data_IF_291213043713
#
_entry.id   IF_291213043713
#
_cell.length_a   1.000
_cell.length_b   1.000
_cell.length_c   1.000
_cell.angle_alpha   90.00
_cell.angle_beta   90.00
_cell.angle_gamma   90.00
#
_symmetry.space_group_name_H-M   'P 1'
#
loop_
_entity.id
_entity.type
_entity.pdbx_description
1 polymer ?
#
# COMPACT_ATOMS: atom_id res chain seq x y z
N UNK A 1 4.22 -2.33 -8.18
CA UNK A 1 5.04 -1.40 -7.77
C UNK A 1 4.03 0.43 -7.51
N UNK A 2 4.39 0.61 -6.71
CA UNK A 2 3.93 1.85 -6.56
C UNK A 2 4.62 3.26 -7.06
N UNK A 3 3.81 3.37 -8.07
CA UNK A 3 5.23 4.78 -9.12
C UNK A 3 3.94 5.67 -8.99
N UNK A 4 4.99 6.41 -7.49
CA UNK A 4 4.83 7.69 -6.65
C UNK A 4 4.85 8.76 -7.67
N UNK A 5 5.77 8.83 -9.07
CA UNK A 5 5.57 9.77 -9.63
C UNK A 5 4.16 9.59 -10.91
N UNK A 6 3.90 8.74 -11.03
CA UNK A 6 2.87 9.01 -12.02
C UNK A 6 1.43 9.55 -10.85
N UNK A 7 1.85 8.85 -9.26
CA UNK A 7 0.59 9.81 -8.54
C UNK A 7 0.83 11.30 -8.66
N UNK A 8 1.77 11.87 -8.36
CA UNK A 8 2.22 12.94 -8.12
C UNK A 8 1.56 14.31 -9.95
N UNK A 9 2.27 13.22 -10.73
CA UNK A 9 2.10 13.87 -12.11
C UNK A 9 0.67 14.06 -12.18
N UNK A 10 -0.18 12.90 -11.80
CA UNK A 10 -2.00 12.91 -11.90
C UNK A 10 -2.41 14.24 -11.27
N UNK A 11 -1.94 14.02 -10.17
CA UNK A 11 -2.41 15.21 -8.74
C UNK A 11 -1.82 16.64 -9.51
N UNK A 12 -0.76 16.51 -9.69
CA UNK A 12 -0.41 17.83 -10.19
C UNK A 12 -1.32 18.24 -11.93
N UNK A 13 -1.69 17.40 -12.53
CA UNK A 13 -2.48 17.33 -13.87
C UNK A 13 -3.73 17.68 -13.73
N UNK A 14 -4.51 17.30 -12.60
CA UNK A 14 -5.93 17.39 -12.81
C UNK A 14 -5.96 18.62 -11.73
N UNK A 15 -5.03 19.39 -11.23
CA UNK A 15 -5.82 20.82 -10.24
C UNK A 15 -4.93 22.10 -10.92
N UNK A 16 -4.48 21.47 -12.43
CA UNK A 16 -3.98 22.63 -12.82
C UNK A 16 -3.24 24.01 -12.29
N UNK A 17 -2.42 23.65 -11.07
CA UNK A 17 -2.15 24.27 -10.34
C UNK A 17 -0.42 24.13 -10.38
N UNK A 18 0.48 24.68 -11.33
CA UNK A 18 1.24 25.37 -10.88
C UNK A 18 1.54 25.64 -8.90
N UNK A 19 1.78 24.43 -8.00
CA UNK A 19 2.32 24.79 -6.77
C UNK A 19 1.86 26.31 -6.33
N UNK A 20 0.92 25.98 -5.59
CA UNK A 20 0.54 26.95 -4.13
C UNK A 20 -1.42 26.88 -3.85
N UNK A 21 -0.87 25.67 -2.65
CA UNK A 21 -2.23 25.93 -1.89
C UNK A 21 -1.82 25.99 -0.41
N UNK A 22 -1.57 26.29 0.60
CA UNK A 22 -1.23 26.81 2.34
C UNK A 22 -1.38 25.93 2.93
N UNK A 23 -2.58 25.00 2.68
CA UNK A 23 -3.55 24.13 3.39
C UNK A 23 -3.76 22.23 2.75
N UNK A 24 -2.51 21.84 1.98
CA UNK A 24 -2.75 20.44 1.71
C UNK A 24 -2.82 19.73 2.78
N UNK A 25 -3.87 18.85 3.22
CA UNK A 25 -4.23 17.46 4.19
C UNK A 25 -4.45 16.25 3.20
N UNK A 26 -3.53 15.67 3.60
CA UNK A 26 -3.86 14.61 2.56
C UNK A 26 -3.81 13.30 3.66
N UNK A 27 -4.78 11.98 3.65
CA UNK A 27 -4.86 11.43 4.34
C UNK A 27 -4.93 9.83 4.06
N UNK A 28 -3.94 9.05 4.70
CA UNK A 28 -4.51 7.79 4.01
C UNK A 28 -5.34 6.40 5.00
N UNK A 29 -5.57 5.85 4.19
CA UNK A 29 -6.09 4.82 5.18
C UNK A 29 -5.45 3.31 4.63
N UNK A 30 -5.45 2.83 6.15
CA UNK A 30 -4.51 1.37 6.56
C UNK A 30 -5.59 1.11 6.74
N UNK A 31 -4.55 -0.54 6.63
CA UNK A 31 -5.68 -1.95 7.26
C UNK A 31 -6.91 -2.23 6.46
N UNK A 32 -7.28 -1.74 5.59
CA UNK A 32 -8.81 -2.15 4.95
C UNK A 32 -9.15 -3.56 4.63
N UNK A 33 -8.06 -4.08 4.86
CA UNK A 33 -8.56 -5.98 4.32
C UNK A 33 -8.65 -6.33 5.57
N UNK A 34 -7.83 -6.39 6.74
CA UNK A 34 -7.73 -6.99 7.95
C UNK A 34 -8.79 -6.56 8.92
N UNK A 35 -9.21 -5.86 9.39
CA UNK A 35 -10.51 -5.46 10.03
C UNK A 35 -11.96 -5.84 9.38
N UNK A 36 -11.49 -6.38 8.68
CA UNK A 36 -13.27 -6.70 8.07
C UNK A 36 -13.94 -8.16 8.76
N UNK A 37 -15.19 -8.32 9.06
CA UNK A 37 -15.46 -9.19 9.77
C UNK A 37 -16.09 -9.92 8.56
N UNK A 38 -15.58 -10.91 8.76
CA UNK A 38 -15.47 -12.21 7.51
C UNK A 38 -16.90 -12.30 6.93
N UNK A 39 -17.64 -11.93 6.98
CA UNK A 39 -18.99 -11.42 6.23
C UNK A 39 -19.43 -10.75 5.13
N UNK A 40 -18.37 -9.54 5.53
CA UNK A 40 -18.25 -8.99 3.97
C UNK A 40 -17.39 -9.32 2.92
N UNK A 41 -16.16 -10.09 3.35
CA UNK A 41 -15.85 -10.75 2.45
C UNK A 41 -16.57 -11.35 1.47
N UNK A 42 -17.10 -12.79 2.15
CA UNK A 42 -17.67 -13.30 1.31
C UNK A 42 -19.32 -13.14 0.23
N UNK A 43 -19.76 -11.72 0.78
CA UNK A 43 -20.67 -11.11 0.22
C UNK A 43 -19.76 -10.10 -1.11
N UNK A 44 -18.82 -9.36 -1.10
CA UNK A 44 -18.15 -8.63 -2.16
C UNK A 44 -17.43 -9.46 -2.98
N UNK A 45 -17.75 -10.92 -2.56
CA UNK A 45 -16.52 -11.73 -3.76
C UNK A 45 -17.90 -12.37 -4.34
N UNK A 46 -19.01 -12.67 -3.70
CA UNK A 46 -20.11 -13.31 -4.04
C UNK A 46 -20.86 -12.27 -5.17
N UNK A 47 -21.02 -10.78 -4.98
CA UNK A 47 -21.35 -10.00 -5.76
C UNK A 47 -20.97 -9.99 -7.23
N UNK A 48 -19.10 -9.81 -6.88
CA UNK A 48 -18.60 -9.86 -7.92
C UNK A 48 -18.58 -10.85 -9.06
N UNK A 49 -18.89 -12.04 -8.20
CA UNK A 49 -19.08 -13.24 -9.21
C UNK A 49 -20.06 -13.36 -10.03
N UNK A 50 -21.39 -12.77 -9.31
CA UNK A 50 -22.58 -12.85 -9.58
C UNK A 50 -22.50 -11.37 -11.06
N UNK A 51 -22.14 -10.71 -10.72
CA UNK A 51 -21.77 -9.32 -12.04
C UNK A 51 -20.91 -10.32 -13.16
N UNK A 52 -20.32 -11.27 -12.66
CA UNK A 52 -19.58 -11.65 -14.09
C UNK A 52 -19.75 -13.78 -14.16
N UNK A 53 -21.11 -13.64 -13.95
CA UNK A 53 -21.51 -15.48 -13.84
C UNK A 53 -21.22 -16.12 -15.06
N UNK A 54 -21.40 -15.80 -16.12
CA UNK A 54 -21.47 -16.49 -17.52
C UNK A 54 -19.51 -16.62 -17.87
N UNK A 55 -18.70 -15.79 -17.73
CA UNK A 55 -17.34 -15.75 -17.53
C UNK A 55 -17.19 -17.05 -16.90
N UNK A 56 -17.75 -16.55 -15.59
CA UNK A 56 -17.01 -17.40 -14.48
C UNK A 56 -17.53 -19.15 -13.99
N UNK A 57 -18.77 -19.29 -14.40
CA UNK A 57 -19.00 -20.66 -14.43
C UNK A 57 -18.93 -21.20 -15.83
N UNK A 58 -18.75 -20.28 -16.66
CA UNK A 58 -17.90 -21.76 -18.31
C UNK A 58 -16.70 -21.63 -17.94
N UNK A 59 -15.70 -21.08 -17.08
CA UNK A 59 -14.39 -21.45 -16.71
C UNK A 59 -14.59 -22.40 -15.69
N UNK A 60 -14.89 -22.05 -14.32
CA UNK A 60 -14.60 -22.81 -13.31
C UNK A 60 -15.01 -24.20 -13.12
N UNK A 61 -16.62 -24.50 -14.22
CA UNK A 61 -17.65 -25.57 -13.71
C UNK A 61 -18.28 -25.87 -12.64
N UNK A 62 -18.11 -24.85 -11.71
CA UNK A 62 -18.73 -24.57 -10.97
C UNK A 62 -19.80 -23.54 -10.62
N UNK A 63 -20.80 -23.57 -8.90
CA UNK A 63 -21.88 -22.47 -8.44
C UNK A 63 -20.67 -21.68 -7.91
N UNK A 64 -21.44 -20.20 -8.09
CA UNK A 64 -20.86 -19.05 -6.91
C UNK A 64 -20.93 -19.92 -5.62
N UNK A 65 -22.07 -20.50 -5.14
CA UNK A 65 -22.10 -21.11 -3.80
C UNK A 65 -20.93 -22.03 -3.11
N UNK A 66 -20.59 -22.89 -4.63
CA UNK A 66 -19.64 -24.21 -4.43
C UNK A 66 -18.32 -23.59 -3.98
N UNK A 67 -18.23 -22.65 -5.07
CA UNK A 67 -16.89 -21.76 -4.99
C UNK A 67 -16.80 -21.33 -3.60
N UNK A 68 -17.53 -20.26 -3.39
CA UNK A 68 -17.72 -19.24 -1.98
C UNK A 68 -17.35 -20.69 -0.59
N UNK A 69 -18.14 -21.89 -1.00
CA UNK A 69 -17.96 -22.81 -0.09
C UNK A 69 -16.50 -23.64 0.14
N UNK A 70 -15.84 -23.74 -1.15
CA UNK A 70 -14.73 -24.07 -1.21
C UNK A 70 -13.40 -22.88 -0.38
N UNK A 71 -13.69 -21.45 -1.05
CA UNK A 71 -12.53 -20.63 -0.40
C UNK A 71 -13.09 -20.41 1.32
N UNK A 72 -14.11 -20.76 1.85
CA UNK A 72 -14.09 -20.66 3.16
C UNK A 72 -13.23 -21.36 3.61
N UNK A 73 -13.26 -23.09 3.11
CA UNK A 73 -12.79 -24.00 3.59
C UNK A 73 -11.37 -23.45 3.49
N UNK A 74 -10.75 -23.12 2.49
CA UNK A 74 -9.21 -22.55 2.02
C UNK A 74 -9.18 -21.87 3.13
N UNK A 75 -9.56 -20.98 3.21
CA UNK A 75 -9.37 -19.91 4.33
C UNK A 75 -9.60 -19.86 6.09
N UNK A 76 -10.54 -20.78 6.31
CA UNK A 76 -10.40 -22.08 7.52
C UNK A 76 -9.26 -23.57 7.88
N UNK A 77 -8.50 -23.27 6.89
CA UNK A 77 -7.73 -24.42 6.57
C UNK A 77 -6.16 -23.83 6.41
N UNK A 78 -5.53 -22.45 6.23
CA UNK A 78 -4.56 -22.20 6.62
C UNK A 78 -3.62 -22.82 7.95
N UNK A 79 -2.86 -23.14 7.89
CA UNK A 79 -1.86 -23.30 9.15
C UNK A 79 -0.58 -22.77 8.96
N UNK A 80 0.00 -22.14 10.43
CA UNK A 80 0.75 -21.65 10.29
C UNK A 80 1.72 -22.84 11.17
N UNK A 81 3.45 -22.84 10.69
CA UNK A 81 4.22 -23.49 11.44
C UNK A 81 5.00 -22.08 12.07
N UNK A 82 5.10 -22.11 13.63
CA UNK A 82 5.91 -21.29 14.27
C UNK A 82 6.58 -22.11 15.40
N UNK A 83 7.95 -21.91 15.67
CA UNK A 83 8.92 -22.59 16.58
C UNK A 83 8.37 -24.09 16.78
N UNK A 84 7.90 -25.15 15.51
CA UNK A 84 7.94 -26.24 15.43
C UNK A 84 6.17 -26.42 15.79
N UNK A 85 5.55 -25.38 16.40
CA UNK A 85 4.20 -25.60 16.60
C UNK A 85 3.03 -25.30 15.70
N UNK A 86 1.98 -26.10 15.65
CA UNK A 86 1.21 -25.59 14.20
C UNK A 86 0.02 -24.64 14.74
N UNK A 87 -0.27 -23.64 13.87
CA UNK A 87 -1.02 -22.51 14.53
C UNK A 87 -2.16 -22.70 13.24
N UNK A 88 -3.75 -23.06 13.72
CA UNK A 88 -4.75 -22.58 12.63
C UNK A 88 -5.28 -21.42 12.53
N UNK A 89 -4.79 -20.41 11.58
CA UNK A 89 -6.01 -19.19 11.64
C UNK A 89 -7.37 -19.03 11.44
N UNK A 90 -7.94 -18.59 12.62
CA UNK A 90 -9.37 -18.61 12.94
C UNK A 90 -9.87 -17.47 11.99
N UNK A 91 -9.53 -16.80 11.99
CA UNK A 91 -9.67 -15.22 11.55
C UNK A 91 -9.03 -14.17 10.79
N UNK A 92 -9.78 -13.73 10.03
CA UNK A 92 -9.11 -12.73 9.06
C UNK A 92 -7.92 -13.83 7.65
N UNK A 93 -7.64 -12.82 6.99
CA UNK A 93 -6.69 -13.79 5.59
C UNK A 93 -5.39 -14.02 5.78
N UNK A 94 -4.67 -15.08 6.01
CA UNK A 94 -3.65 -14.47 5.89
C UNK A 94 -2.14 -14.06 5.38
N UNK A 95 -1.78 -13.54 6.32
CA UNK A 95 -0.44 -12.25 5.53
C UNK A 95 0.32 -13.44 4.69
N UNK A 96 0.60 -13.40 3.44
CA UNK A 96 1.24 -14.63 2.97
C UNK A 96 0.71 -15.27 2.20
N UNK A 97 -1.04 -15.29 2.52
CA UNK A 97 -1.89 -16.48 1.14
C UNK A 97 -1.50 -15.84 -0.18
N UNK A 98 -1.56 -16.67 -1.45
CA UNK A 98 -1.75 -16.13 -2.44
C UNK A 98 -2.91 -15.68 -3.09
N UNK A 99 -3.97 -15.96 -2.59
CA UNK A 99 -5.24 -15.35 -2.75
C UNK A 99 -5.60 -13.93 -1.95
N UNK A 100 -5.03 -13.66 -1.04
CA UNK A 100 -4.94 -12.15 -0.38
C UNK A 100 -4.71 -11.72 -1.07
N UNK A 101 -3.96 -11.22 -2.09
CA UNK A 101 -3.74 -10.09 -2.63
C UNK A 101 -5.26 -9.30 -3.58
N UNK A 102 -5.70 -10.98 -4.29
CA UNK A 102 -6.67 -10.39 -5.40
C UNK A 102 -8.01 -10.37 -4.52
N UNK A 103 -8.54 -10.85 -3.47
CA UNK A 103 -9.29 -10.72 -2.75
C UNK A 103 -9.56 -9.38 -1.79
N UNK A 104 -8.11 -8.87 -1.51
CA UNK A 104 -8.50 -7.34 -1.17
C UNK A 104 -8.56 -6.29 -2.15
N UNK A 105 -8.40 -6.59 -3.78
CA UNK A 105 -8.55 -6.36 -4.87
C UNK A 105 -10.55 -6.21 -4.84
N UNK A 106 -11.19 -7.24 -5.00
CA UNK A 106 -12.40 -6.90 -4.70
C UNK A 106 -13.02 -6.40 -4.16
N UNK A 107 -12.89 -6.81 -2.65
CA UNK A 107 -13.40 -5.86 -1.57
C UNK A 107 -13.38 -4.55 -1.89
N UNK A 108 -11.96 -4.06 -2.29
CA UNK A 108 -11.59 -2.16 -2.04
C UNK A 108 -12.49 -2.06 -3.79
N UNK A 109 -12.81 -2.99 -4.81
CA UNK A 109 -13.71 -2.25 -5.61
C UNK A 109 -14.82 -1.40 -5.55
N UNK A 110 -15.67 -1.29 -4.84
CA UNK A 110 -16.80 -0.73 -3.89
C UNK A 110 -15.79 0.69 -3.29
N UNK A 111 -14.81 0.73 -2.93
CA UNK A 111 -14.50 1.86 -2.21
C UNK A 111 -13.59 2.55 -3.39
N UNK A 112 -13.16 2.03 -4.75
CA UNK A 112 -12.63 2.61 -6.01
C UNK A 112 -13.94 3.44 -6.54
N UNK A 113 -15.04 2.65 -6.98
CA UNK A 113 -16.26 2.84 -7.15
C UNK A 113 -16.99 4.16 -6.40
N UNK A 114 -17.36 4.03 -5.25
CA UNK A 114 -17.46 5.20 -4.74
C UNK A 114 -16.70 6.56 -4.84
N UNK A 115 -15.37 6.25 -4.90
CA UNK A 115 -14.14 7.81 -5.13
C UNK A 115 -14.21 8.02 -6.23
N UNK A 116 -14.62 7.22 -7.61
CA UNK A 116 -14.85 7.74 -9.04
C UNK A 116 -16.25 8.89 -8.77
N UNK A 117 -17.61 8.30 -8.16
CA UNK A 117 -18.66 9.26 -7.97
C UNK A 117 -18.43 10.00 -7.57
N UNK A 118 -17.73 10.64 -6.51
CA UNK A 118 -17.21 11.49 -5.26
C UNK A 118 -16.27 12.40 -5.97
N UNK A 119 -16.70 12.98 -7.02
CA UNK A 119 -16.47 14.24 -7.91
C UNK A 119 -15.03 15.19 -7.18
N UNK A 120 -15.30 15.25 -5.71
CA UNK A 120 -14.39 16.42 -4.97
C UNK A 120 -13.02 15.76 -3.96
N UNK A 121 -13.06 14.44 -4.40
CA UNK A 121 -11.93 13.86 -4.07
C UNK A 121 -10.99 13.15 -4.88
N UNK A 122 -9.78 13.58 -5.21
CA UNK A 122 -8.98 12.42 -6.42
C UNK A 122 -8.16 11.86 -5.29
N UNK A 123 -8.66 10.47 -5.67
CA UNK A 123 -8.29 8.99 -5.00
C UNK A 123 -6.91 8.94 -5.74
N UNK A 124 -5.65 9.27 -5.33
CA UNK A 124 -4.58 9.64 -6.21
C UNK A 124 -3.57 8.11 -6.09
N UNK A 125 -3.69 7.21 -5.66
CA UNK A 125 -3.38 6.26 -5.36
C UNK A 125 -3.60 5.22 -4.32
N UNK A 126 -3.86 3.58 -4.44
CA UNK A 126 -4.02 2.31 -3.75
C UNK A 126 -2.89 1.24 -4.07
N UNK A 127 -2.91 1.14 -3.30
CA UNK A 127 -1.51 -0.67 -3.21
C UNK A 127 -2.20 -1.19 -2.00
N UNK A 128 -2.70 -2.34 -2.54
CA UNK A 128 -3.05 -2.95 -1.88
C UNK A 128 -3.98 -2.71 -0.71
N UNK A 129 -4.33 -3.00 0.20
CA UNK A 129 -4.85 -2.19 1.07
C UNK A 129 -4.89 -0.76 1.79
N UNK A 130 -3.95 -0.30 1.16
CA UNK A 130 -3.54 0.88 1.87
C UNK A 130 -3.56 2.33 0.64
N UNK A 131 -5.10 3.01 0.85
CA UNK A 131 -5.60 4.24 0.44
C UNK A 131 -4.93 5.48 0.30
N UNK A 132 -4.33 6.34 -0.29
CA UNK A 132 -3.83 7.92 -0.25
C UNK A 132 -4.97 8.83 -1.36
N UNK A 133 -5.62 9.47 -0.58
CA UNK A 133 -6.11 10.54 -0.89
C UNK A 133 -5.20 11.79 -0.27
N UNK A 134 -5.51 12.78 -1.83
CA UNK A 134 -4.76 13.94 -1.56
C UNK A 134 -5.72 14.98 -1.77
N UNK A 135 -6.27 15.87 -1.09
CA UNK A 135 -7.55 16.88 -1.07
C UNK A 135 -6.58 18.45 -0.56
N UNK A 136 -7.23 19.55 -1.13
CA UNK A 136 -7.07 20.51 -1.04
C UNK A 136 -7.87 21.07 0.22
N UNK A 137 -9.17 20.24 0.24
CA UNK A 137 -10.27 21.00 1.19
C UNK A 137 -10.11 19.98 2.43
N UNK A 138 -10.60 19.99 3.62
CA UNK A 138 -10.80 19.30 4.50
C UNK A 138 -12.01 18.78 4.46
N UNK A 139 -13.07 19.64 4.26
CA UNK A 139 -14.76 19.21 4.17
C UNK A 139 -14.52 17.74 3.17
N UNK A 140 -14.14 18.35 1.81
CA UNK A 140 -14.05 16.58 0.84
C UNK A 140 -13.53 15.59 1.45
N UNK A 141 -12.68 15.15 2.43
CA UNK A 141 -11.87 14.14 2.93
C UNK A 141 -12.79 14.12 3.90
N UNK A 142 -13.50 14.67 4.75
CA UNK A 142 -14.93 14.44 5.94
C UNK A 142 -15.94 13.77 5.11
N UNK A 143 -16.30 14.48 3.83
CA UNK A 143 -17.45 13.90 2.74
C UNK A 143 -17.34 12.30 2.38
N UNK A 144 -15.81 12.55 1.95
CA UNK A 144 -15.59 11.05 1.21
C UNK A 144 -15.47 9.92 2.80
N UNK A 145 -15.32 10.36 3.57
CA UNK A 145 -14.87 9.14 4.67
C UNK A 145 -16.01 8.86 5.45
N UNK A 146 -17.47 9.98 5.05
CA UNK A 146 -18.77 9.44 5.08
C UNK A 146 -19.93 8.78 4.55
N UNK A 147 -18.78 8.90 2.76
CA UNK A 147 -19.37 8.07 2.18
C UNK A 147 -19.10 6.80 2.19
N UNK A 148 -18.07 6.45 2.48
CA UNK A 148 -16.61 5.41 2.64
C UNK A 148 -17.87 4.40 3.58
N UNK A 149 -17.70 5.10 4.82
CA UNK A 149 -18.75 4.60 5.96
C UNK A 149 -19.84 3.98 5.87
N UNK A 150 -20.38 4.96 4.85
CA UNK A 150 -21.93 4.49 4.86
C UNK A 150 -22.45 3.55 3.63
N UNK A 151 -21.32 3.55 2.22
CA UNK A 151 -21.38 2.47 1.51
C UNK A 151 -20.25 1.04 1.72
N UNK A 152 -20.04 1.27 2.85
CA UNK A 152 -19.37 0.56 3.57
C UNK A 152 -18.64 0.02 4.94
N UNK A 153 -20.40 0.49 5.83
CA UNK A 153 -19.63 0.36 7.41
C UNK A 153 -19.42 -0.80 7.80
N UNK A 154 -18.94 -1.87 7.37
CA UNK A 154 -18.33 -2.72 8.04
C UNK A 154 -16.99 -3.04 7.73
N UNK A 155 -16.55 -2.54 6.65
CA UNK A 155 -15.42 -1.76 6.64
C UNK A 155 -14.50 -0.81 8.05
N UNK A 156 -13.47 -1.52 8.73
CA UNK A 156 -12.83 -1.15 9.76
C UNK A 156 -11.76 -0.41 8.84
N UNK A 157 -11.34 0.41 9.09
CA UNK A 157 -10.16 1.91 8.66
C UNK A 157 -9.61 2.24 9.30
N UNK A 158 -7.98 2.57 9.61
CA UNK A 158 -7.39 3.50 10.28
C UNK A 158 -7.16 4.78 9.49
N UNK A 159 -7.70 6.41 9.81
CA UNK A 159 -7.00 7.18 8.86
C UNK A 159 -5.86 8.12 9.22
N UNK A 160 -4.59 8.09 8.88
CA UNK A 160 -3.58 9.00 9.32
C UNK A 160 -3.51 9.81 8.71
N UNK A 161 -3.54 11.47 9.56
CA UNK A 161 -3.40 12.84 9.18
C UNK A 161 -1.94 13.00 9.11
N UNK A 162 -1.45 14.48 8.11
CA UNK A 162 -0.55 14.21 8.10
C UNK A 162 0.58 15.34 9.71
N UNK A 163 1.38 15.13 10.06
CA UNK A 163 2.17 15.19 11.15
C UNK A 163 3.22 16.31 10.69
N UNK A 164 3.25 17.61 10.59
CA UNK A 164 4.10 18.69 10.68
C UNK A 164 3.87 18.90 9.53
N UNK A 165 3.56 18.60 8.47
CA UNK A 165 3.22 18.65 6.91
C UNK A 165 3.94 17.39 6.29
N UNK A 166 4.12 16.78 7.24
CA UNK A 166 4.50 15.54 6.85
C UNK A 166 3.36 13.98 7.22
N UNK A 167 3.54 13.01 5.55
CA UNK A 167 2.96 11.76 6.00
C UNK A 167 4.03 10.80 5.05
N UNK A 168 3.92 9.90 6.02
CA UNK A 168 4.05 8.26 5.64
C UNK A 168 3.30 7.76 4.80
N UNK A 169 3.53 7.18 3.69
CA UNK A 169 2.91 6.36 2.75
C UNK A 169 3.70 4.92 2.25
N UNK A 170 3.78 3.90 3.40
CA UNK A 170 4.44 3.04 2.98
C UNK A 170 6.23 3.18 2.75
N UNK A 171 6.70 2.93 1.95
CA UNK A 171 8.37 3.31 1.86
C UNK A 171 8.73 4.95 1.43
N UNK A 172 7.83 5.18 1.38
CA UNK A 172 7.85 7.32 0.89
C UNK A 172 7.17 7.96 2.13
N UNK A 173 8.41 9.06 2.01
CA UNK A 173 7.68 10.20 3.20
C UNK A 173 7.32 10.96 1.97
N UNK A 174 6.07 11.68 2.11
CA UNK A 174 5.39 13.08 1.48
C UNK A 174 5.38 14.00 2.10
N UNK A 175 6.24 15.05 1.77
CA UNK A 175 6.29 16.32 2.39
C UNK A 175 5.52 17.29 1.68
N UNK A 176 4.39 17.92 2.37
CA UNK A 176 3.14 18.46 1.65
C UNK A 176 3.37 19.94 1.97
N UNK A 177 4.40 20.42 2.50
CA UNK A 177 4.96 22.19 3.08
C UNK A 177 6.21 22.28 2.67
N UNK A 178 6.48 23.27 2.42
CA UNK A 178 5.58 24.25 1.78
C UNK A 178 5.51 23.27 0.43
N UNK A 179 5.92 22.86 -0.31
CA UNK A 179 5.36 22.08 -1.35
C UNK A 179 5.14 20.57 -1.66
N UNK A 180 4.49 20.14 -2.54
CA UNK A 180 4.51 18.28 -2.52
C UNK A 180 5.96 17.88 -2.90
N UNK A 181 6.50 18.07 -2.22
CA UNK A 181 7.85 16.75 -2.34
C UNK A 181 7.79 15.22 -1.67
N UNK A 182 8.54 14.28 -2.44
CA UNK A 182 8.53 12.90 -1.65
C UNK A 182 10.41 12.02 -1.88
N UNK A 183 10.69 11.56 -0.86
CA UNK A 183 11.67 10.89 -0.43
C UNK A 183 11.62 9.81 0.51
N UNK A 184 12.56 8.49 -0.47
CA UNK A 184 12.58 7.78 -0.10
C UNK A 184 12.74 7.26 1.13
N UNK A 185 11.39 6.82 2.12
CA UNK A 185 12.33 6.59 3.52
C UNK A 185 11.17 5.42 4.11
N UNK A 186 11.87 4.17 4.81
CA UNK A 186 10.65 3.38 5.63
C UNK A 186 10.81 3.60 6.51
N UNK A 187 9.83 3.77 7.47
CA UNK A 187 9.16 4.41 9.13
C UNK A 187 10.32 2.92 10.03
N UNK A 188 10.16 1.61 10.03
CA UNK A 188 10.61 0.63 9.92
C UNK A 188 11.77 0.14 9.79
N UNK A 189 12.76 0.58 9.74
CA UNK A 189 14.05 0.36 8.93
C UNK A 189 14.68 -0.85 9.75
N UNK A 190 14.28 -2.01 9.22
CA UNK A 190 15.48 -3.19 9.80
C UNK A 190 16.57 -2.81 9.87
N UNK A 191 17.51 -3.03 10.35
CA UNK A 191 18.88 -2.87 10.10
C UNK A 191 19.71 -3.39 9.04
N UNK A 192 20.42 -2.76 8.20
CA UNK A 192 21.01 -3.75 7.11
C UNK A 192 21.80 -4.54 7.39
N UNK A 193 22.18 -5.50 6.64
CA UNK A 193 23.27 -6.60 6.84
C UNK A 193 24.32 -6.11 6.74
N UNK A 194 24.89 -6.40 8.15
CA UNK A 194 26.18 -6.21 8.71
C UNK A 194 27.36 -6.92 7.64
N UNK A 195 28.54 -6.14 7.32
CA UNK A 195 29.46 -6.60 6.43
C UNK A 195 30.34 -8.23 6.94
N UNK A 196 30.23 -8.25 8.21
CA UNK A 196 31.17 -9.13 8.70
C UNK A 196 30.04 -10.56 9.02
N UNK A 197 28.72 -10.55 8.60
CA UNK A 197 27.76 -11.70 8.34
C UNK A 197 28.00 -12.54 7.33
N UNK A 198 27.66 -13.56 7.15
CA UNK A 198 27.89 -15.22 6.64
C UNK A 198 27.71 -15.08 5.26
N UNK A 199 26.69 -13.71 4.41
CA UNK A 199 26.55 -13.84 3.38
C UNK A 199 27.63 -13.00 2.04
N UNK A 200 26.97 -13.58 1.00
CA UNK A 200 28.17 -13.51 0.11
C UNK A 200 28.17 -11.92 -0.58
N UNK A 201 29.15 -12.06 -1.28
CA UNK A 201 29.51 -10.49 -1.50
C UNK A 201 28.18 -10.19 -2.24
N UNK A 202 28.16 -10.96 -3.47
CA UNK A 202 26.23 -10.67 -4.71
C UNK A 202 25.38 -9.99 -3.52
N UNK A 203 24.96 -10.79 -2.25
CA UNK A 203 24.07 -10.41 -1.78
C UNK A 203 24.16 -9.20 -1.15
N UNK A 204 25.01 -8.61 -0.65
CA UNK A 204 25.64 -7.45 0.19
C UNK A 204 25.51 -6.41 -0.88
N UNK A 205 26.11 -6.61 -2.20
CA UNK A 205 25.93 -5.78 -3.24
C UNK A 205 25.06 -5.51 -3.95
N UNK A 206 23.86 -6.37 -4.03
CA UNK A 206 22.86 -6.49 -4.36
C UNK A 206 21.77 -5.66 -3.44
N UNK A 207 21.78 -6.02 -2.09
CA UNK A 207 21.38 -4.56 -1.32
C UNK A 207 21.68 -3.29 -1.14
N UNK A 208 23.22 -2.47 -1.48
CA UNK A 208 24.13 -1.76 -1.24
C UNK A 208 22.96 -0.89 -2.77
N UNK A 209 23.08 -1.82 -3.90
CA UNK A 209 22.41 -1.19 -5.21
C UNK A 209 21.16 -0.99 -5.34
N UNK A 210 20.59 -1.97 -4.64
CA UNK A 210 18.81 -1.76 -4.56
C UNK A 210 18.49 -0.79 -3.84
N UNK A 211 19.32 -0.17 -2.45
CA UNK A 211 19.05 1.01 -1.62
C UNK A 211 19.53 2.23 -2.48
N UNK A 212 19.97 2.53 -2.99
CA UNK A 212 20.77 3.48 -3.89
C UNK A 212 19.85 3.74 -4.99
N UNK A 213 19.57 2.48 -5.95
CA UNK A 213 18.26 2.86 -6.75
C UNK A 213 16.61 2.97 -6.67
N UNK A 214 16.54 2.47 -5.19
CA UNK A 214 15.05 2.66 -4.79
C UNK A 214 15.08 4.48 -4.51
N UNK A 215 16.27 5.17 -3.55
CA UNK A 215 16.29 6.26 -3.21
C UNK A 215 16.22 6.95 -4.71
N UNK A 216 16.86 6.75 -5.67
CA UNK A 216 17.08 7.53 -6.72
C UNK A 216 15.64 7.65 -7.36
N UNK A 217 15.04 6.37 -7.44
CA UNK A 217 13.63 6.66 -8.70
C UNK A 217 12.65 6.72 -7.36
N UNK A 218 12.09 6.22 -6.01
CA UNK A 218 11.40 6.73 -5.54
C UNK A 218 11.33 7.86 -4.76
N UNK A 219 12.17 8.98 -4.74
CA UNK A 219 12.38 10.52 -4.56
C UNK A 219 12.18 11.37 -5.76
N UNK A 220 11.60 12.47 -4.85
CA UNK A 220 11.23 13.22 -5.78
C UNK A 220 12.71 14.10 -6.89
N UNK A 221 12.90 14.66 -7.65
CA UNK A 221 14.40 15.48 -7.84
C UNK A 221 14.35 16.29 -6.86
N UNK A 222 14.06 17.33 -6.03
CA UNK A 222 13.85 17.85 -4.65
C UNK A 222 15.01 17.16 -3.30
N UNK A 223 14.48 16.35 -3.61
CA UNK A 223 14.54 15.47 -2.37
C UNK A 223 15.57 14.10 -2.47
N UNK A 224 15.88 13.69 -3.66
CA UNK A 224 16.80 12.63 -3.87
C UNK A 224 18.33 12.75 -2.99
N UNK A 225 19.04 13.76 -3.90
CA UNK A 225 19.90 13.83 -3.01
C UNK A 225 20.15 13.83 -1.52
N UNK A 226 19.13 14.27 -0.60
CA UNK A 226 19.34 14.20 0.81
C UNK A 226 18.94 12.32 0.69
N UNK A 227 18.03 11.84 -0.22
CA UNK A 227 17.56 10.55 0.17
C UNK A 227 18.78 9.31 0.05
N UNK A 228 19.35 9.82 -1.24
CA UNK A 228 20.75 9.41 -1.39
C UNK A 228 21.92 9.02 -0.22
N UNK A 229 22.27 10.25 -0.06
CA UNK A 229 23.17 10.43 1.52
C UNK A 229 22.17 9.83 1.87
N UNK A 230 21.38 9.77 2.52
CA UNK A 230 20.57 9.12 4.06
C UNK A 230 21.08 7.45 3.69
N UNK A 231 21.03 6.85 2.63
CA UNK A 231 21.32 5.47 2.27
C UNK A 231 22.64 5.42 2.49
N UNK A 232 23.29 5.99 2.26
CA UNK A 232 24.99 6.02 2.15
C UNK A 232 25.72 6.16 3.15
N UNK A 233 24.74 6.70 4.16
CA UNK A 233 25.25 6.88 5.60
C UNK A 233 24.76 5.64 6.76
N UNK A 234 23.70 4.63 6.13
CA UNK A 234 23.59 3.22 6.44
C UNK A 234 24.16 2.64 5.83
N UNK A 235 24.96 2.49 4.38
CA UNK A 235 25.42 1.70 4.06
C UNK A 235 26.83 1.22 4.78
N UNK A 236 27.17 2.78 5.23
CA UNK A 236 28.86 3.09 5.74
C UNK A 236 28.62 2.79 7.24
N UNK A 237 27.56 3.02 8.45
CA UNK A 237 27.23 2.43 9.43
C UNK A 237 27.50 0.43 9.57
N UNK A 238 27.15 -0.15 8.51
CA UNK A 238 26.74 -1.49 7.89
C UNK A 238 28.00 -2.03 7.43
N UNK A 239 28.91 -1.16 7.50
CA UNK A 239 30.64 -1.47 6.75
C UNK A 239 30.34 -2.18 5.60
N UNK A 240 29.72 -1.74 4.50
CA UNK A 240 28.68 -2.59 3.57
C UNK A 240 29.90 -2.04 2.31
N UNK A 241 30.45 -2.88 1.51
CA UNK A 241 31.48 -1.98 0.09
C UNK A 241 30.55 -0.96 -0.44
N UNK A 242 31.00 0.20 -0.69
CA UNK A 242 30.80 1.46 -1.31
C UNK A 242 30.82 0.86 -2.44
N UNK A 243 30.20 1.71 -4.11
CA UNK A 243 30.41 1.55 -5.08
C UNK A 243 31.29 2.20 -5.48
N UNK A 244 32.07 2.53 -4.94
CA UNK A 244 33.89 3.00 -5.19
C UNK A 244 34.89 2.14 -4.68
N UNK A 245 34.42 1.03 -4.13
CA UNK A 245 35.44 -0.42 -3.30
C UNK A 245 34.90 -1.82 -4.45
N UNK A 246 34.53 -1.76 -5.26
CA UNK A 246 34.34 -2.78 -6.73
C UNK A 246 34.86 -2.08 -8.00
N UNK A 247 35.78 -1.43 -7.84
CA UNK A 247 37.12 -0.85 -9.29
C UNK A 247 38.00 -1.65 -8.61
#
# INVERSE_FOLDING_TARGET
MVDVQLIVNVYCATNNTSFISKDQRSFYIKDLYHSSDGNIFFKSVRDFLELNLEPFQSKAGISVTHFLRILELYLKSTALNNENKLYIQKREICIGSSIAPLLSEICLSIVSLVSIMSSSCVPSCRFVDNLLLLSLNESSLMDFENIIRSSAPELCFSMEFPVHGMLQFLDVRLLLRPFLCWTYEKLNQKPLLQAKSCHSKNVKSGVVTGLISNASRKSCYHQVHYSVLRQTGRVRDANLPTTNDIA
#
